data_IF_384633224034
#
_entry.id   IF_384633224034
#
_cell.length_a   1.000
_cell.length_b   1.000
_cell.length_c   1.000
_cell.angle_alpha   90.00
_cell.angle_beta   90.00
_cell.angle_gamma   90.00
#
_symmetry.space_group_name_H-M   'P 1'
#
loop_
_entity.id
_entity.type
_entity.pdbx_description
1 polymer ?
#
# COMPACT_ATOMS: atom_id res chain seq x y z
N UNK A 1 -38.94 29.35 -9.71
CA UNK A 1 -38.77 28.53 -9.92
C UNK A 1 -37.97 27.90 -9.94
N UNK A 2 -38.32 27.98 -10.50
CA UNK A 2 -38.08 26.67 -10.07
C UNK A 2 -37.31 26.17 -10.26
N UNK A 3 -37.08 25.65 -9.85
CA UNK A 3 -36.72 24.99 -10.56
C UNK A 3 -35.63 24.08 -9.72
N UNK A 4 -35.89 24.35 -9.52
CA UNK A 4 -35.54 23.68 -9.56
C UNK A 4 -35.12 22.69 -9.09
N UNK A 5 -35.47 22.49 -9.25
CA UNK A 5 -35.65 21.49 -9.18
C UNK A 5 -34.58 20.35 -9.40
N UNK A 6 -34.91 20.50 -9.29
CA UNK A 6 -34.49 19.52 -9.46
C UNK A 6 -33.65 18.80 -9.37
N UNK A 7 -33.93 19.22 -9.27
CA UNK A 7 -33.28 17.86 -8.83
C UNK A 7 -32.23 17.57 -9.26
N UNK A 8 -32.99 17.35 -8.95
CA UNK A 8 -32.67 16.83 -8.43
C UNK A 8 -31.70 15.45 -8.66
N UNK A 9 -32.29 15.59 -8.72
CA UNK A 9 -31.76 14.37 -8.85
C UNK A 9 -31.21 13.65 -8.95
N UNK A 10 -30.65 14.79 -8.44
CA UNK A 10 -29.90 14.25 -8.68
C UNK A 10 -29.93 13.12 -7.94
N UNK A 11 -30.44 12.93 -8.02
CA UNK A 11 -29.87 11.90 -7.42
C UNK A 11 -29.07 10.96 -8.13
N UNK A 12 -29.46 11.31 -8.62
CA UNK A 12 -29.26 10.42 -8.86
C UNK A 12 -27.88 10.04 -8.41
N UNK A 13 -28.52 10.77 -8.60
CA UNK A 13 -27.12 10.11 -8.34
C UNK A 13 -27.13 8.68 -7.91
N UNK A 14 -27.43 8.68 -7.68
CA UNK A 14 -27.92 7.67 -7.14
C UNK A 14 -27.24 6.51 -7.91
N UNK A 15 -27.21 6.47 -7.99
CA UNK A 15 -26.94 5.87 -9.32
C UNK A 15 -25.72 5.09 -8.59
N UNK A 16 -25.90 5.73 -8.44
CA UNK A 16 -24.17 5.55 -8.30
C UNK A 16 -23.59 4.44 -7.15
N UNK A 17 -25.15 4.54 -6.64
CA UNK A 17 -24.97 3.61 -5.42
C UNK A 17 -24.94 2.56 -5.66
N UNK A 18 -25.52 2.10 -7.13
CA UNK A 18 -25.19 0.71 -7.30
C UNK A 18 -24.22 -0.02 -7.86
N UNK A 19 -22.96 1.00 -7.82
CA UNK A 19 -22.17 0.22 -8.33
C UNK A 19 -21.26 -0.35 -7.48
N UNK A 20 -21.55 0.34 -6.47
CA UNK A 20 -20.53 0.52 -5.38
C UNK A 20 -20.62 -1.15 -4.93
N UNK A 21 -21.80 -1.92 -4.99
CA UNK A 21 -21.66 -2.96 -4.93
C UNK A 21 -20.72 -3.73 -5.51
N UNK A 22 -20.71 -4.29 -6.75
CA UNK A 22 -19.32 -4.39 -7.56
C UNK A 22 -18.48 -4.60 -7.19
N UNK A 23 -18.10 -2.94 -7.02
CA UNK A 23 -16.36 -2.14 -6.39
C UNK A 23 -15.91 -3.54 -5.49
N UNK A 24 -16.27 -4.09 -4.50
CA UNK A 24 -15.89 -4.76 -3.42
C UNK A 24 -15.42 -5.96 -3.62
N UNK A 25 -15.94 -6.55 -4.86
CA UNK A 25 -15.28 -8.07 -5.11
C UNK A 25 -13.63 -7.95 -6.03
N UNK A 26 -13.20 -6.78 -5.89
CA UNK A 26 -11.98 -7.14 -7.11
C UNK A 26 -11.53 -5.93 -6.68
N UNK A 27 -10.10 -6.30 -6.41
CA UNK A 27 -8.93 -5.21 -6.37
C UNK A 27 -8.76 -4.35 -7.75
N UNK A 28 -8.85 -3.13 -8.14
CA UNK A 28 -7.78 -2.66 -9.76
C UNK A 28 -6.69 -2.64 -9.69
N UNK A 29 -6.12 -2.99 -10.62
CA UNK A 29 -4.41 -2.84 -10.64
C UNK A 29 -3.96 -1.71 -10.36
N UNK A 30 -4.43 -0.93 -10.40
CA UNK A 30 -3.73 0.64 -9.73
C UNK A 30 -3.78 0.07 -8.31
N UNK A 31 -4.90 -0.50 -7.67
CA UNK A 31 -4.70 -0.59 -6.05
C UNK A 31 -3.99 -1.67 -5.57
N UNK A 32 -3.62 -2.48 -7.03
CA UNK A 32 -2.83 -3.46 -5.99
C UNK A 32 -1.42 -3.13 -6.55
N UNK A 33 -1.10 -2.41 -7.08
CA UNK A 33 0.22 -1.69 -7.36
C UNK A 33 0.67 -0.89 -6.25
N UNK A 34 -0.59 0.15 -5.48
CA UNK A 34 -0.16 0.55 -4.65
C UNK A 34 0.01 0.03 -3.00
N UNK A 35 -0.53 -1.32 -3.07
CA UNK A 35 -0.76 -1.83 -1.86
C UNK A 35 0.69 -2.65 -1.75
N UNK A 36 1.07 -2.90 -2.89
CA UNK A 36 2.39 -3.92 -3.08
C UNK A 36 3.52 -3.08 -2.29
N UNK A 37 3.15 -1.88 -3.23
CA UNK A 37 4.31 -0.57 -3.02
C UNK A 37 4.67 -0.36 -1.48
N UNK A 38 3.39 -0.30 -0.89
CA UNK A 38 3.29 0.60 0.13
C UNK A 38 3.87 -1.06 1.58
N UNK A 39 3.65 -1.87 1.14
CA UNK A 39 4.39 -3.33 1.79
C UNK A 39 6.18 -2.68 1.93
N UNK A 40 6.44 -3.04 0.19
CA UNK A 40 7.92 -2.37 0.47
C UNK A 40 8.38 -1.23 0.95
N UNK A 41 7.52 -0.23 1.19
CA UNK A 41 7.94 0.90 1.65
C UNK A 41 8.40 1.16 3.41
N UNK A 42 6.99 -0.14 3.72
CA UNK A 42 7.17 0.08 5.18
C UNK A 42 8.98 -1.02 5.73
N UNK A 43 9.02 -1.74 5.00
CA UNK A 43 10.06 -2.93 4.81
C UNK A 43 11.55 -1.70 5.01
N UNK A 44 11.58 -0.85 3.89
CA UNK A 44 12.78 0.00 3.92
C UNK A 44 12.66 1.16 4.42
N UNK A 45 11.02 1.86 5.26
CA UNK A 45 11.45 2.58 6.33
C UNK A 45 11.60 2.19 7.36
N UNK A 46 11.64 0.25 7.80
CA UNK A 46 12.46 0.57 9.24
C UNK A 46 13.96 -0.11 9.17
N UNK A 47 14.06 -0.49 7.95
CA UNK A 47 15.65 -0.33 7.52
C UNK A 47 16.56 1.14 8.22
N UNK A 48 15.63 1.59 7.47
CA UNK A 48 16.16 3.43 7.17
C UNK A 48 16.15 3.96 8.73
N UNK A 49 14.92 3.44 9.28
CA UNK A 49 14.58 4.46 10.72
C UNK A 49 15.41 3.50 12.14
N UNK A 50 15.73 2.41 11.72
CA UNK A 50 16.14 1.37 12.49
C UNK A 50 17.14 0.96 12.51
N UNK A 51 18.26 1.68 11.34
CA UNK A 51 19.52 1.35 10.98
C UNK A 51 19.63 -0.60 11.07
N UNK A 52 18.70 -1.09 10.17
CA UNK A 52 18.72 -2.72 10.26
C UNK A 52 19.09 -2.51 8.91
N UNK A 53 18.97 -3.74 8.60
CA UNK A 53 18.40 -4.77 7.09
C UNK A 53 18.21 -6.17 7.46
N UNK A 54 17.26 -6.30 6.25
CA UNK A 54 16.93 -7.64 5.80
C UNK A 54 18.10 -8.73 5.16
N UNK A 55 17.93 -10.09 5.56
CA UNK A 55 18.76 -11.09 4.86
C UNK A 55 17.54 -11.72 3.60
N UNK A 56 18.24 -12.66 3.29
CA UNK A 56 17.38 -13.25 2.13
C UNK A 56 16.48 -14.26 3.09
N UNK A 57 16.84 -14.79 3.74
CA UNK A 57 15.95 -15.41 4.66
C UNK A 57 14.76 -15.07 5.18
N UNK A 58 14.65 -13.38 5.30
CA UNK A 58 13.80 -12.87 6.08
C UNK A 58 12.82 -12.28 4.88
N UNK A 59 13.32 -12.15 3.72
CA UNK A 59 12.51 -11.83 2.53
C UNK A 59 11.90 -12.85 1.67
N UNK A 60 12.63 -14.08 2.08
CA UNK A 60 12.02 -15.31 1.64
C UNK A 60 10.49 -15.64 2.52
N UNK A 61 10.24 -14.87 3.29
CA UNK A 61 9.44 -14.93 4.59
C UNK A 61 8.63 -13.81 4.05
N UNK A 62 8.68 -12.71 4.13
CA UNK A 62 8.13 -11.52 4.07
C UNK A 62 7.33 -11.33 2.37
N UNK A 63 8.05 -11.82 1.45
CA UNK A 63 8.02 -11.83 0.07
C UNK A 63 6.99 -12.43 -0.08
N UNK A 64 6.33 -13.73 0.02
CA UNK A 64 5.15 -14.15 -0.35
C UNK A 64 4.45 -13.60 0.41
N UNK A 65 4.46 -13.36 1.78
CA UNK A 65 2.96 -12.39 2.24
C UNK A 65 2.56 -11.64 1.50
N UNK A 66 4.03 -10.47 1.10
CA UNK A 66 3.23 -9.23 0.48
C UNK A 66 2.82 -9.28 -0.74
N UNK A 67 2.93 -10.94 -1.60
CA UNK A 67 2.35 -10.88 -2.90
C UNK A 67 1.04 -11.32 -2.79
N UNK A 68 1.08 -12.44 -1.37
CA UNK A 68 -0.60 -12.39 -1.20
C UNK A 68 -1.71 -11.27 -0.80
N UNK A 69 -1.32 -10.29 -0.62
CA UNK A 69 -1.70 -9.12 -0.45
C UNK A 69 -2.80 -8.64 -1.88
N UNK A 70 -1.83 -9.09 -3.40
CA UNK A 70 -2.55 -8.60 -4.43
C UNK A 70 -2.62 -10.22 -5.10
N UNK A 71 -3.01 -10.70 -4.73
CA UNK A 71 -3.26 -11.83 -4.95
C UNK A 71 -2.44 -12.88 -6.07
N UNK A 72 -1.02 -12.05 -5.88
CA UNK A 72 0.42 -12.69 -6.81
C UNK A 72 0.19 -12.27 -8.06
N UNK A 73 -0.31 -10.92 -8.09
CA UNK A 73 -0.66 -10.49 -9.56
C UNK A 73 0.40 -9.72 -10.23
N UNK A 74 1.68 -8.97 -9.32
CA UNK A 74 2.05 -8.02 -9.32
C UNK A 74 3.53 -8.68 -10.38
N UNK A 75 4.05 -8.74 -11.59
CA UNK A 75 4.60 -9.47 -12.80
C UNK A 75 6.00 -9.03 -12.30
N UNK A 76 6.71 -9.64 -13.28
CA UNK A 76 8.02 -9.44 -12.47
C UNK A 76 8.96 -8.30 -13.02
N UNK A 77 8.54 -7.23 -14.45
CA UNK A 77 8.83 -6.34 -15.08
C UNK A 77 8.41 -4.96 -13.95
N UNK A 78 6.74 -5.24 -13.63
CA UNK A 78 6.69 -4.24 -12.94
C UNK A 78 6.98 -4.61 -11.26
N UNK A 79 7.45 -5.19 -11.05
CA UNK A 79 8.19 -4.99 -9.36
C UNK A 79 9.31 -4.32 -9.56
N UNK A 80 10.28 -4.55 -10.74
CA UNK A 80 11.02 -3.50 -10.59
C UNK A 80 10.69 -2.10 -10.76
N UNK A 81 9.74 -1.80 -11.51
CA UNK A 81 9.47 -0.43 -11.07
C UNK A 81 8.85 -0.52 -10.03
N UNK A 82 8.39 -0.81 -9.24
CA UNK A 82 7.66 -0.79 -8.10
C UNK A 82 8.52 -0.40 -6.87
N UNK A 83 9.63 -1.36 -6.62
CA UNK A 83 10.93 -1.65 -6.12
C UNK A 83 11.53 0.09 -6.07
N UNK A 84 11.90 0.53 -7.17
CA UNK A 84 12.52 1.79 -7.39
C UNK A 84 11.27 3.08 -6.71
N UNK A 85 9.91 2.93 -7.22
CA UNK A 85 9.37 4.24 -6.48
C UNK A 85 9.27 3.49 -4.68
N UNK A 86 9.24 2.32 -4.25
CA UNK A 86 9.14 2.08 -3.17
C UNK A 86 10.56 2.80 -2.63
N UNK A 87 11.47 2.71 -2.89
CA UNK A 87 12.71 2.84 -2.30
C UNK A 87 12.50 4.26 -2.39
N UNK A 88 12.16 5.07 -3.38
CA UNK A 88 12.11 6.51 -3.67
C UNK A 88 11.25 7.29 -2.65
N UNK A 89 10.24 6.21 -2.49
CA UNK A 89 8.67 6.89 -1.03
C UNK A 89 9.65 6.50 0.05
N UNK A 90 10.35 5.75 0.94
CA UNK A 90 10.50 5.17 1.92
C UNK A 90 11.72 6.36 2.17
N UNK A 91 12.87 6.72 1.58
CA UNK A 91 13.48 7.75 1.54
C UNK A 91 12.74 8.82 2.10
N UNK A 92 11.73 9.32 0.65
CA UNK A 92 10.94 10.83 1.29
C UNK A 92 10.59 10.95 2.65
N UNK A 93 10.00 9.34 3.26
CA UNK A 93 9.32 9.21 4.32
C UNK A 93 10.55 9.52 5.42
N UNK A 94 11.50 8.64 5.25
CA UNK A 94 12.32 8.47 6.18
C UNK A 94 13.44 9.65 6.55
N UNK A 95 13.83 9.97 5.08
CA UNK A 95 15.07 11.01 5.31
C UNK A 95 14.31 12.17 4.74
N UNK A 96 13.64 13.06 4.27
CA UNK A 96 13.25 13.76 3.93
C UNK A 96 12.33 14.64 4.92
N UNK A 97 11.15 13.64 5.23
CA UNK A 97 10.34 14.30 6.51
C UNK A 97 10.66 14.03 7.80
N UNK A 98 11.49 12.32 7.66
CA UNK A 98 11.63 12.29 9.29
C UNK A 98 11.14 11.21 9.75
N UNK A 99 11.73 10.41 10.31
CA UNK A 99 10.75 9.26 11.05
C UNK A 99 10.53 9.65 11.72
N UNK A 100 9.75 10.81 12.04
CA UNK A 100 9.48 10.74 13.32
C UNK A 100 7.72 11.24 12.49
N UNK A 101 7.84 11.89 11.44
CA UNK A 101 6.65 12.38 10.46
C UNK A 101 5.56 11.26 10.17
N UNK A 102 4.17 11.71 10.36
CA UNK A 102 3.40 10.75 10.37
C UNK A 102 3.26 9.52 9.00
N UNK A 103 4.00 10.24 7.85
CA UNK A 103 3.96 8.65 6.45
C UNK A 103 4.76 7.96 7.25
N UNK A 104 6.12 8.08 8.17
CA UNK A 104 7.19 7.60 8.46
C UNK A 104 6.49 6.48 9.69
N UNK A 105 6.11 7.19 10.29
CA UNK A 105 5.44 6.31 11.60
C UNK A 105 4.15 5.43 11.31
N UNK A 106 3.46 5.32 10.08
CA UNK A 106 2.32 4.61 9.92
C UNK A 106 2.97 3.54 8.86
N UNK A 107 3.86 3.81 7.85
CA UNK A 107 4.45 2.82 7.44
C UNK A 107 5.24 1.91 8.24
N UNK A 108 5.54 2.60 9.29
CA UNK A 108 6.45 1.41 10.33
C UNK A 108 5.21 0.69 11.39
N UNK A 109 4.18 1.90 11.49
CA UNK A 109 3.26 0.62 12.19
C UNK A 109 2.61 -0.91 11.15
N UNK A 110 2.69 -0.09 9.80
CA UNK A 110 2.47 -1.29 9.28
C UNK A 110 3.10 -2.44 9.31
N UNK A 111 4.37 -2.11 8.87
CA UNK A 111 5.31 -2.93 9.04
C UNK A 111 5.53 -4.04 10.58
N UNK A 112 5.52 -2.87 11.60
CA UNK A 112 5.24 -4.26 12.61
C UNK A 112 4.19 -4.88 13.12
N UNK A 113 2.99 -4.48 12.48
CA UNK A 113 1.99 -5.11 12.61
C UNK A 113 1.57 -6.09 11.71
N UNK A 114 2.32 -6.27 10.35
CA UNK A 114 2.42 -7.79 9.94
C UNK A 114 3.32 -7.94 9.30
N UNK A 115 5.04 -7.40 9.22
CA UNK A 115 5.84 -7.84 8.37
C UNK A 115 6.94 -8.29 10.02
N UNK A 116 7.55 -7.77 10.64
CA UNK A 116 7.91 -7.69 11.79
C UNK A 116 7.96 -9.43 12.25
N UNK A 117 7.08 -9.52 12.59
CA UNK A 117 6.76 -11.21 13.41
C UNK A 117 7.15 -12.28 12.16
N UNK A 118 7.06 -12.06 10.76
CA UNK A 118 7.65 -12.94 9.58
C UNK A 118 8.89 -12.81 9.91
N UNK A 119 9.27 -11.63 9.66
CA UNK A 119 11.35 -11.17 9.75
C UNK A 119 11.17 -11.89 10.92
N UNK A 120 10.66 -12.23 12.03
CA UNK A 120 11.47 -12.27 13.34
C UNK A 120 11.23 -14.35 12.80
N UNK A 121 11.00 -14.49 12.53
CA UNK A 121 11.03 -15.80 12.50
C UNK A 121 9.15 -16.72 12.87
N UNK A 122 8.33 -15.78 13.45
CA UNK A 122 6.91 -16.18 13.62
C UNK A 122 6.18 -17.00 12.79
#
# INVERSE_FOLDING_TARGET
MLKSSFIALSAAGMLTGVTLGLAGTAMAQDDMAATWTRYQESVRVAELCRYMKHDAAQWAKMGPYIDAKVNHEIGGGQRLTLIEEAKSGAWQAARVQGCESEGAKSLLALYDAELAPLAAGQ
#
